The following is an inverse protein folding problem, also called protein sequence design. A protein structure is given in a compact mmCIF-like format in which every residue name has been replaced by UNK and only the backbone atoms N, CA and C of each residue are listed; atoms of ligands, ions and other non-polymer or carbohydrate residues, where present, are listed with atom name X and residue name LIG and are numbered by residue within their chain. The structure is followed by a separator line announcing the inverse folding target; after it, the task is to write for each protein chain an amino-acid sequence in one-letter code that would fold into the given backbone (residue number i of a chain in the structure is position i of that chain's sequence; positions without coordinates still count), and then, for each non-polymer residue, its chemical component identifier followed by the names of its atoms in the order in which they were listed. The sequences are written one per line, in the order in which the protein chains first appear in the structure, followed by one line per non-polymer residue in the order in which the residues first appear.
data_IF_885215897535
#
_entry.id   IF_885215897535
#
_cell.length_a   1.000
_cell.length_b   1.000
_cell.length_c   1.000
_cell.angle_alpha   90.00
_cell.angle_beta   90.00
_cell.angle_gamma   90.00
#
_symmetry.space_group_name_H-M   'P 1'
#
loop_
_entity.id
_entity.type
_entity.pdbx_description
1 polymer ?
#
# COMPACT_ATOMS: atom_id res chain seq x y z
N UNK A 1 36.45 20.69 51.83
CA UNK A 1 36.05 21.87 50.84
C UNK A 1 34.49 21.20 50.16
N UNK A 2 33.49 21.36 51.18
CA UNK A 2 32.64 21.96 51.71
C UNK A 2 32.70 23.63 51.48
N UNK A 3 32.65 24.25 50.57
CA UNK A 3 32.42 24.98 50.13
C UNK A 3 31.38 25.57 48.87
N UNK A 4 30.52 24.62 48.48
CA UNK A 4 29.45 24.47 47.53
C UNK A 4 28.12 24.98 48.16
N UNK A 5 28.12 24.20 49.05
CA UNK A 5 26.80 24.05 50.58
C UNK A 5 26.10 26.14 50.82
N UNK A 6 27.15 26.98 50.32
CA UNK A 6 26.93 28.23 51.20
C UNK A 6 26.19 28.99 49.93
N UNK A 7 26.86 28.61 48.60
CA UNK A 7 26.37 29.60 47.66
C UNK A 7 25.10 29.64 47.32
N UNK A 8 24.04 28.35 47.80
CA UNK A 8 22.78 28.24 47.48
C UNK A 8 22.04 28.76 48.60
N UNK A 9 22.70 28.74 49.96
CA UNK A 9 22.10 29.29 51.25
C UNK A 9 21.51 31.14 51.31
N UNK A 10 22.75 31.56 50.97
CA UNK A 10 22.98 33.43 51.32
C UNK A 10 21.85 33.97 49.98
N UNK A 11 21.50 33.40 48.82
CA UNK A 11 20.48 34.19 48.28
C UNK A 11 18.69 34.53 48.08
N UNK A 12 18.74 33.42 49.04
CA UNK A 12 17.24 33.13 49.56
C UNK A 12 16.93 34.09 50.72
N UNK A 13 17.49 35.51 51.39
CA UNK A 13 17.65 36.15 52.08
C UNK A 13 17.62 37.77 51.97
N UNK A 14 17.28 38.23 51.10
CA UNK A 14 16.95 39.71 50.66
C UNK A 14 15.59 39.92 49.53
N UNK A 15 14.48 40.26 50.28
CA UNK A 15 13.51 40.36 49.34
C UNK A 15 13.57 41.81 48.80
N UNK A 16 14.14 42.06 47.81
CA UNK A 16 13.79 42.87 46.90
C UNK A 16 12.57 42.85 45.85
N UNK A 17 11.22 42.74 46.34
CA UNK A 17 10.04 42.40 45.53
C UNK A 17 9.74 43.14 44.03
N UNK A 18 10.53 43.75 43.98
CA UNK A 18 10.98 43.87 42.20
C UNK A 18 11.52 43.42 41.13
N UNK A 19 12.35 42.63 41.78
CA UNK A 19 13.20 41.51 40.75
C UNK A 19 12.00 40.27 40.62
N UNK A 20 11.22 39.79 41.34
CA UNK A 20 10.35 38.80 41.84
C UNK A 20 9.39 38.85 40.72
N UNK A 21 8.63 40.40 40.90
CA UNK A 21 7.56 40.46 40.40
C UNK A 21 8.33 40.93 38.74
N UNK A 22 9.48 41.33 38.24
CA UNK A 22 9.76 41.44 36.60
C UNK A 22 9.52 40.25 36.09
N UNK A 23 10.33 39.28 36.72
CA UNK A 23 10.58 37.88 36.13
C UNK A 23 9.29 36.99 36.26
N UNK A 24 8.35 37.42 37.55
CA UNK A 24 7.28 36.54 36.93
C UNK A 24 6.42 37.12 36.10
N UNK A 25 6.57 38.47 35.71
CA UNK A 25 5.72 38.93 34.50
C UNK A 25 6.19 38.50 33.27
N UNK A 26 7.76 38.38 33.01
CA UNK A 26 8.18 37.86 31.99
C UNK A 26 7.42 36.45 31.52
N UNK A 27 8.23 36.00 32.57
CA UNK A 27 7.47 34.18 32.59
C UNK A 27 5.79 34.09 32.09
N UNK A 28 4.80 35.06 32.91
CA UNK A 28 3.70 35.08 32.29
C UNK A 28 3.64 35.20 30.66
N UNK A 29 4.50 36.06 30.22
CA UNK A 29 4.26 36.57 28.91
C UNK A 29 4.45 35.78 28.21
N UNK A 30 5.95 34.78 28.38
CA UNK A 30 6.35 33.75 27.86
C UNK A 30 5.26 32.76 27.79
N UNK A 31 4.75 32.76 28.65
CA UNK A 31 3.52 31.65 29.41
C UNK A 31 1.99 31.77 28.35
N UNK A 32 1.68 33.08 27.96
CA UNK A 32 0.69 33.43 27.12
C UNK A 32 0.84 33.12 25.78
N UNK A 33 1.98 33.76 25.20
CA UNK A 33 2.84 33.26 24.11
C UNK A 33 2.58 32.25 23.64
N UNK A 34 3.29 31.01 24.43
CA UNK A 34 3.59 29.84 24.24
C UNK A 34 1.59 29.28 24.32
N UNK A 35 1.07 29.92 25.17
CA UNK A 35 -0.15 28.97 24.64
C UNK A 35 -1.37 29.50 23.84
N UNK A 36 -0.91 31.18 23.14
CA UNK A 36 -1.51 31.42 21.36
C UNK A 36 -1.14 30.92 20.67
N UNK A 37 0.16 30.19 20.85
CA UNK A 37 0.67 29.36 19.82
C UNK A 37 0.08 27.89 19.86
N UNK A 38 0.01 27.34 20.89
CA UNK A 38 -0.64 26.74 20.54
C UNK A 38 -2.17 26.42 20.41
N UNK A 39 -2.77 27.29 20.58
CA UNK A 39 -4.06 27.45 20.77
C UNK A 39 -4.42 27.29 19.19
N UNK A 40 -3.19 28.27 17.81
CA UNK A 40 -3.44 28.23 16.44
C UNK A 40 -2.95 27.35 16.10
N UNK A 41 -2.22 26.63 16.60
CA UNK A 41 -1.38 25.22 16.07
C UNK A 41 -2.36 23.90 16.51
N UNK A 42 -3.32 24.06 17.51
CA UNK A 42 -4.63 23.31 17.82
C UNK A 42 -5.72 23.41 16.50
N UNK A 43 -5.95 24.68 16.35
CA UNK A 43 -6.46 25.58 15.37
C UNK A 43 -6.60 25.26 14.08
N UNK A 44 -5.10 25.21 13.86
CA UNK A 44 -4.41 24.83 12.21
C UNK A 44 -5.10 22.86 12.32
N UNK A 45 -4.60 22.65 13.26
CA UNK A 45 -4.63 21.28 12.90
C UNK A 45 -5.84 20.40 13.61
N UNK A 46 -6.71 21.30 13.99
CA UNK A 46 -8.21 20.95 13.64
C UNK A 46 -9.01 21.28 12.55
N UNK A 47 -8.89 22.17 12.20
CA UNK A 47 -8.90 22.26 10.46
C UNK A 47 -8.57 21.93 9.18
N UNK A 48 -6.77 21.90 9.41
CA UNK A 48 -6.28 21.31 8.05
C UNK A 48 -6.07 19.87 8.65
N UNK A 49 -5.76 19.00 9.37
CA UNK A 49 -5.48 18.15 10.35
C UNK A 49 -6.13 17.22 9.56
N UNK A 50 -8.29 16.95 9.54
CA UNK A 50 -8.90 16.21 8.99
C UNK A 50 -8.60 15.43 7.57
N UNK A 51 -7.84 16.12 6.71
CA UNK A 51 -7.46 16.19 5.32
C UNK A 51 -6.55 15.55 5.03
N UNK A 52 -5.67 15.23 6.07
CA UNK A 52 -4.54 14.78 6.17
C UNK A 52 -4.59 13.38 7.28
N UNK A 53 -5.61 12.90 7.38
CA UNK A 53 -5.61 12.35 8.93
C UNK A 53 -5.49 12.21 9.87
N UNK A 54 -5.28 13.66 10.06
CA UNK A 54 -4.99 13.72 11.56
C UNK A 54 -6.09 14.33 12.47
N UNK A 55 -6.52 14.06 13.57
CA UNK A 55 -7.85 14.11 13.95
C UNK A 55 -7.46 14.41 15.39
N UNK A 56 -7.77 15.29 15.84
CA UNK A 56 -7.68 16.28 17.19
C UNK A 56 -8.93 15.89 18.17
N UNK A 57 -10.43 15.86 17.35
CA UNK A 57 -11.36 15.60 17.58
C UNK A 57 -12.30 14.37 16.44
N UNK A 58 -13.09 13.92 16.58
CA UNK A 58 -14.32 13.12 16.16
C UNK A 58 -14.68 14.22 14.74
N UNK A 59 -14.32 14.09 13.22
CA UNK A 59 -15.16 14.75 12.46
C UNK A 59 -16.58 14.62 12.59
N UNK A 60 -17.11 15.98 12.14
CA UNK A 60 -18.42 15.87 11.89
C UNK A 60 -18.51 14.66 10.75
N UNK A 61 -19.96 14.31 10.66
CA UNK A 61 -20.32 13.30 9.38
C UNK A 61 -20.24 14.03 8.35
N UNK A 62 -20.08 15.40 8.09
CA UNK A 62 -19.62 16.42 6.97
C UNK A 62 -18.75 16.70 6.57
N UNK A 63 -17.70 16.97 7.91
CA UNK A 63 -16.32 16.86 7.64
C UNK A 63 -15.95 15.51 7.32
N UNK A 64 -16.37 14.36 7.88
CA UNK A 64 -16.02 13.37 7.23
C UNK A 64 -16.03 12.82 5.58
N UNK A 65 -17.38 12.84 5.30
CA UNK A 65 -17.47 12.92 3.91
C UNK A 65 -16.86 13.87 3.37
N UNK A 66 -16.57 15.54 3.61
CA UNK A 66 -15.81 16.20 2.99
C UNK A 66 -14.10 15.75 2.37
N UNK A 67 -13.76 15.26 3.35
CA UNK A 67 -12.39 14.71 3.70
C UNK A 67 -12.16 13.36 2.51
N UNK A 68 -13.39 12.92 2.17
CA UNK A 68 -13.56 11.64 1.15
C UNK A 68 -13.50 12.39 -0.06
N UNK A 69 -14.67 12.96 -0.29
CA UNK A 69 -14.55 13.70 -1.51
C UNK A 69 -13.43 14.19 -2.33
N UNK A 70 -12.50 14.72 -1.28
CA UNK A 70 -11.16 15.46 -1.52
C UNK A 70 -10.11 14.20 -2.28
N UNK A 71 -10.56 13.14 -1.64
CA UNK A 71 -9.32 12.16 -1.78
C UNK A 71 -9.59 11.57 -3.41
N UNK A 72 -11.24 11.61 -3.76
CA UNK A 72 -11.74 11.26 -4.97
C UNK A 72 -10.96 12.29 -6.15
N UNK A 73 -10.69 13.36 -5.82
CA UNK A 73 -9.91 13.76 -6.89
C UNK A 73 -8.93 12.63 -7.53
N UNK A 74 -8.02 12.44 -7.28
CA UNK A 74 -6.74 11.19 -7.46
C UNK A 74 -7.26 10.33 -8.78
N UNK A 75 -9.00 10.26 -8.40
CA UNK A 75 -9.42 9.42 -9.60
C UNK A 75 -9.07 9.65 -10.66
N UNK A 76 -8.58 8.15 -11.11
CA UNK A 76 -8.25 7.76 -12.62
C UNK A 76 -9.29 8.50 -13.91
N UNK A 77 -10.25 8.35 -13.27
CA UNK A 77 -11.65 8.60 -14.18
C UNK A 77 -12.42 9.53 -13.70
N UNK A 78 -11.83 10.29 -12.92
CA UNK A 78 -12.44 12.30 -12.68
C UNK A 78 -12.57 13.04 -13.67
N UNK A 79 -13.55 13.31 -14.64
CA UNK A 79 -13.80 14.02 -15.95
C UNK A 79 -14.15 15.52 -15.44
N UNK A 80 -14.34 16.23 -16.90
CA UNK A 80 -14.69 17.90 -16.33
C UNK A 80 -15.83 17.94 -15.82
N UNK A 81 -16.84 17.24 -15.55
CA UNK A 81 -18.16 17.21 -14.61
C UNK A 81 -17.77 16.75 -13.43
N UNK A 82 -16.72 16.45 -12.78
CA UNK A 82 -16.73 16.06 -11.41
C UNK A 82 -16.89 16.69 -10.58
N UNK A 83 -15.79 18.10 -10.78
CA UNK A 83 -16.61 19.18 -9.84
C UNK A 83 -17.98 19.22 -9.39
N UNK A 84 -19.21 19.73 -10.51
CA UNK A 84 -20.04 19.43 -10.23
C UNK A 84 -20.77 18.49 -9.40
N UNK A 85 -20.48 16.99 -9.70
CA UNK A 85 -20.71 15.82 -8.72
C UNK A 85 -20.30 16.09 -7.74
N UNK A 86 -19.38 16.28 -7.24
CA UNK A 86 -18.75 16.49 -6.38
C UNK A 86 -20.02 17.74 -4.96
N UNK A 87 -19.99 19.03 -5.53
CA UNK A 87 -20.75 19.72 -5.57
C UNK A 87 -22.28 19.46 -5.24
N UNK A 88 -23.12 17.97 -5.62
CA UNK A 88 -24.39 18.03 -5.53
C UNK A 88 -24.19 16.70 -4.32
N UNK A 89 -23.23 15.92 -4.31
CA UNK A 89 -22.86 15.27 -3.51
C UNK A 89 -22.65 15.47 -2.30
N UNK A 90 -21.92 16.56 -1.81
CA UNK A 90 -21.35 17.57 -0.88
C UNK A 90 -22.84 18.02 -0.47
N UNK A 91 -24.12 18.36 -1.41
CA UNK A 91 -25.05 19.34 -0.70
C UNK A 91 -26.01 18.04 0.00
N UNK A 92 -26.03 17.08 -0.75
CA UNK A 92 -26.80 15.51 0.00
C UNK A 92 -26.37 15.61 0.79
N UNK A 93 -25.23 15.08 0.95
CA UNK A 93 -24.42 14.93 2.80
C UNK A 93 -24.64 16.07 3.60
N UNK A 94 -25.30 17.09 3.19
CA UNK A 94 -25.47 18.12 4.60
C UNK A 94 -26.34 17.65 5.86
N UNK A 95 -27.16 17.02 5.55
CA UNK A 95 -28.35 16.37 6.06
C UNK A 95 -27.55 15.14 6.97
N UNK A 96 -26.95 14.97 6.91
CA UNK A 96 -26.42 13.12 7.42
C UNK A 96 -26.11 13.70 9.06
N UNK A 97 -26.48 12.69 10.08
CA UNK A 97 -26.18 12.68 11.52
C UNK A 97 -25.17 11.48 11.89
N UNK A 98 -25.11 10.69 10.78
CA UNK A 98 -23.88 9.53 11.35
C UNK A 98 -22.91 9.65 9.87
N UNK A 99 -21.65 8.60 10.49
CA UNK A 99 -20.73 8.71 8.83
C UNK A 99 -21.53 7.40 8.00
N UNK A 100 -22.43 6.66 8.39
CA UNK A 100 -23.16 5.63 8.16
C UNK A 100 -24.52 6.26 7.21
N UNK A 101 -24.46 7.32 7.32
CA UNK A 101 -25.38 8.13 6.38
C UNK A 101 -24.36 8.67 5.38
N UNK A 102 -23.45 9.01 5.62
CA UNK A 102 -22.63 9.75 4.46
C UNK A 102 -22.29 7.76 3.11
N UNK A 103 -22.58 6.62 3.71
CA UNK A 103 -21.88 5.95 2.75
C UNK A 103 -22.13 5.55 1.86
N UNK A 104 -23.42 5.60 0.96
CA UNK A 104 -24.41 5.38 -0.25
C UNK A 104 -23.89 5.96 -1.40
N UNK A 105 -23.71 7.34 -0.69
CA UNK A 105 -23.19 8.31 -1.52
C UNK A 105 -21.68 8.34 -1.82
N UNK A 106 -20.96 8.07 -0.98
CA UNK A 106 -19.42 8.11 -0.89
C UNK A 106 -19.05 6.60 -1.92
N UNK A 107 -19.90 5.74 -1.76
CA UNK A 107 -19.59 4.46 -2.73
C UNK A 107 -20.07 4.75 -4.05
N UNK A 108 -20.99 5.62 -3.98
CA UNK A 108 -21.61 5.71 -5.77
C UNK A 108 -20.22 7.32 -6.23
N UNK A 109 -19.76 7.88 -5.86
CA UNK A 109 -18.63 8.36 -6.19
C UNK A 109 -17.49 7.99 -6.29
N UNK A 110 -17.35 6.96 -5.34
CA UNK A 110 -15.73 6.23 -5.34
C UNK A 110 -15.95 5.22 -6.68
N UNK A 111 -16.71 4.84 -7.49
CA UNK A 111 -17.23 3.95 -8.56
C UNK A 111 -17.32 4.95 -9.72
N UNK A 112 -17.93 6.27 -9.15
CA UNK A 112 -17.91 7.12 -10.53
C UNK A 112 -15.99 7.73 -10.51
N UNK A 113 -15.85 7.74 -9.64
CA UNK A 113 -14.08 8.49 -9.77
C UNK A 113 -12.85 7.76 -10.31
N UNK A 114 -13.07 6.14 -9.52
CA UNK A 114 -11.80 5.76 -10.02
C UNK A 114 -12.19 3.98 -10.36
N UNK A 115 -13.93 3.83 -11.12
CA UNK A 115 -14.28 2.64 -12.04
C UNK A 115 -14.37 1.24 -10.82
N UNK A 116 -14.36 0.45 -11.36
CA UNK A 116 -14.32 -0.90 -11.20
C UNK A 116 -13.63 -1.33 -9.95
N UNK A 117 -12.32 -1.31 -10.08
CA UNK A 117 -11.41 -1.50 -8.90
C UNK A 117 -11.25 -0.15 -7.53
N UNK A 118 -12.13 0.25 -7.72
CA UNK A 118 -12.44 1.66 -6.49
C UNK A 118 -13.46 0.88 -5.54
N UNK A 119 -13.57 0.99 -4.06
CA UNK A 119 -14.58 0.71 -3.15
C UNK A 119 -14.24 1.47 -2.03
N UNK A 120 -15.46 2.05 -1.42
CA UNK A 120 -15.93 2.42 -0.38
C UNK A 120 -16.38 1.00 0.71
N UNK A 121 -15.37 0.85 1.45
CA UNK A 121 -15.64 -0.51 2.58
C UNK A 121 -16.05 0.22 3.77
N UNK A 122 -16.49 -0.62 4.58
CA UNK A 122 -17.49 -0.30 6.07
C UNK A 122 -16.29 -0.33 6.77
N UNK A 123 -15.84 -0.29 8.22
CA UNK A 123 -15.28 -1.04 8.98
C UNK A 123 -15.71 -2.45 9.36
N UNK A 124 -16.44 -2.71 8.88
CA UNK A 124 -16.43 -4.65 9.34
C UNK A 124 -16.10 -5.21 8.33
N UNK A 125 -16.42 -4.30 6.62
CA UNK A 125 -15.50 -5.08 5.35
C UNK A 125 -14.39 -4.72 5.22
N UNK A 126 -13.49 -3.96 5.83
CA UNK A 126 -12.05 -3.71 6.26
C UNK A 126 -11.07 -5.31 4.91
N UNK A 127 -10.38 -5.09 4.44
CA UNK A 127 -9.53 -6.21 4.11
C UNK A 127 -8.57 -6.75 5.12
N UNK A 128 -8.62 -5.90 6.27
CA UNK A 128 -7.21 -6.71 7.19
C UNK A 128 -7.94 -7.85 8.06
N UNK A 129 -9.25 -7.23 8.42
CA UNK A 129 -10.27 -8.06 9.10
C UNK A 129 -10.92 -9.45 8.06
N UNK A 130 -10.58 -9.64 7.01
CA UNK A 130 -10.55 -10.68 6.49
C UNK A 130 -9.68 -11.95 6.60
N UNK A 131 -9.93 -13.22 6.28
CA UNK A 131 -9.15 -14.56 6.31
C UNK A 131 -7.83 -14.11 5.38
N UNK A 132 -7.64 -13.71 4.39
CA UNK A 132 -6.65 -13.41 3.77
C UNK A 132 -5.68 -12.66 4.30
N UNK A 133 -6.13 -11.97 5.67
CA UNK A 133 -5.01 -11.54 6.56
C UNK A 133 -3.71 -12.51 7.08
N UNK A 134 -4.45 -13.53 7.39
CA UNK A 134 -3.86 -14.75 7.86
C UNK A 134 -2.97 -15.60 6.62
N UNK A 135 -2.94 -15.46 5.49
CA UNK A 135 -2.48 -16.11 4.26
C UNK A 135 -1.33 -16.18 4.64
N UNK A 136 -0.48 -17.77 4.50
CA UNK A 136 0.79 -17.54 4.05
C UNK A 136 1.07 -18.87 3.26
N UNK A 137 2.33 -18.54 2.50
CA UNK A 137 2.81 -18.94 1.24
C UNK A 137 3.38 -20.81 1.63
N UNK A 138 2.88 -20.98 0.43
CA UNK A 138 3.31 -22.62 0.16
C UNK A 138 4.75 -22.91 -0.30
N UNK A 139 5.47 -23.13 -0.18
CA UNK A 139 6.83 -23.50 -0.32
C UNK A 139 6.88 -25.46 -0.40
N UNK A 140 7.36 -25.87 -1.69
CA UNK A 140 7.59 -27.41 -1.71
C UNK A 140 9.20 -27.31 -3.06
N UNK A 141 9.90 -28.17 -2.73
CA UNK A 141 10.86 -28.53 -3.52
C UNK A 141 10.48 -30.00 -4.18
N UNK A 142 10.16 -30.20 -5.60
CA UNK A 142 9.93 -31.66 -6.13
C UNK A 142 11.08 -31.74 -7.39
N UNK A 143 11.86 -32.40 -7.05
CA UNK A 143 12.66 -32.95 -8.22
C UNK A 143 13.85 -31.89 -8.88
N UNK A 144 14.09 -30.93 -8.18
CA UNK A 144 14.61 -29.46 -8.28
C UNK A 144 14.03 -28.42 -8.67
N UNK A 145 12.34 -28.60 -9.01
CA UNK A 145 11.87 -27.33 -9.14
C UNK A 145 10.96 -27.12 -8.12
N UNK A 146 11.40 -25.48 -7.57
CA UNK A 146 10.82 -25.16 -6.27
C UNK A 146 9.55 -24.42 -6.84
N UNK A 147 8.54 -25.32 -6.28
CA UNK A 147 6.89 -24.29 -6.07
C UNK A 147 6.85 -24.03 -4.77
N UNK A 148 6.18 -22.71 -5.55
CA UNK A 148 5.65 -21.85 -5.06
C UNK A 148 4.65 -21.12 -5.24
N UNK A 149 3.79 -21.34 -3.80
CA UNK A 149 2.09 -21.04 -4.03
C UNK A 149 1.92 -19.60 -3.47
N UNK A 150 1.96 -18.49 -3.98
CA UNK A 150 1.48 -17.06 -3.74
C UNK A 150 0.44 -16.41 -3.51
N UNK A 151 -0.21 -17.32 -2.20
CA UNK A 151 -1.57 -16.49 -1.93
C UNK A 151 -2.20 -15.18 -1.85
N UNK A 152 -3.24 -14.73 -1.91
CA UNK A 152 -3.86 -13.04 -1.55
C UNK A 152 -3.27 -12.76 -0.09
N UNK A 153 -3.13 -11.71 -0.07
CA UNK A 153 -2.83 -11.30 1.24
C UNK A 153 -3.14 -10.14 2.03
N UNK A 154 -3.21 -9.68 2.79
CA UNK A 154 -4.43 -8.08 3.31
C UNK A 154 -3.74 -8.16 4.75
N UNK A 155 -2.88 -8.91 5.38
CA UNK A 155 -2.56 -8.92 6.79
C UNK A 155 -1.60 -7.68 7.69
N UNK A 156 -1.41 -7.42 8.54
CA UNK A 156 -0.30 -6.11 9.31
C UNK A 156 0.93 -6.18 8.34
N UNK A 157 1.82 -5.51 9.24
CA UNK A 157 3.08 -5.45 8.86
C UNK A 157 4.01 -6.58 9.76
N UNK A 158 3.83 -7.18 10.59
CA UNK A 158 4.09 -8.15 11.30
C UNK A 158 4.08 -9.72 10.22
N UNK A 159 2.49 -9.87 10.02
CA UNK A 159 2.14 -10.67 9.01
C UNK A 159 2.90 -10.52 7.33
N UNK A 160 3.01 -9.38 6.89
CA UNK A 160 3.58 -9.35 5.59
C UNK A 160 5.24 -9.66 5.82
N UNK A 161 6.13 -9.09 6.97
CA UNK A 161 7.10 -9.95 7.07
C UNK A 161 7.37 -11.45 7.09
N UNK A 162 6.88 -12.14 7.83
CA UNK A 162 6.63 -13.01 7.82
C UNK A 162 6.25 -13.78 6.51
N UNK A 163 5.56 -13.35 5.69
CA UNK A 163 4.75 -14.09 4.52
C UNK A 163 6.18 -13.95 4.25
N UNK A 164 7.03 -12.69 3.16
CA UNK A 164 7.65 -12.67 2.48
C UNK A 164 9.64 -13.47 3.03
N UNK A 165 9.59 -13.48 4.79
CA UNK A 165 10.40 -14.21 5.08
C UNK A 165 10.14 -15.57 4.28
N UNK A 166 9.21 -16.40 4.61
CA UNK A 166 8.71 -17.10 4.68
C UNK A 166 9.36 -17.97 2.59
N UNK A 167 8.61 -17.31 1.68
CA UNK A 167 9.38 -17.34 0.30
C UNK A 167 10.78 -16.79 0.27
N UNK A 168 11.15 -16.08 1.03
CA UNK A 168 12.73 -15.79 0.60
C UNK A 168 13.66 -17.11 1.09
N UNK A 169 13.68 -17.55 2.66
CA UNK A 169 14.27 -18.58 2.85
C UNK A 169 14.48 -19.44 2.18
N UNK A 170 13.22 -19.75 1.22
CA UNK A 170 13.04 -20.73 0.54
C UNK A 170 14.02 -20.68 -0.74
N UNK A 171 13.98 -19.65 -1.05
CA UNK A 171 15.11 -19.27 -2.41
C UNK A 171 16.00 -19.16 -2.25
N UNK A 172 16.75 -18.78 -1.05
CA UNK A 172 18.10 -18.49 -0.60
C UNK A 172 18.82 -20.21 -0.27
N UNK A 173 18.02 -21.30 -0.32
CA UNK A 173 18.21 -22.54 -0.67
C UNK A 173 19.10 -22.63 -2.11
N UNK A 174 19.77 -23.69 -2.42
CA UNK A 174 20.51 -23.97 -3.80
C UNK A 174 20.06 -25.18 -4.31
N UNK A 175 19.04 -26.16 -3.65
CA UNK A 175 18.70 -27.11 -3.87
C UNK A 175 17.76 -27.27 -5.31
N UNK A 176 17.33 -26.06 -5.69
CA UNK A 176 16.55 -26.63 -6.96
C UNK A 176 16.88 -25.76 -8.52
N UNK A 177 17.24 -25.58 -9.44
CA UNK A 177 17.45 -25.49 -10.75
C UNK A 177 16.30 -24.88 -11.39
N UNK A 178 15.36 -25.04 -11.22
CA UNK A 178 14.20 -24.16 -11.51
C UNK A 178 12.92 -23.76 -10.31
N UNK A 179 12.08 -23.13 -11.00
CA UNK A 179 11.13 -22.32 -9.94
C UNK A 179 9.91 -22.05 -10.80
N UNK A 180 8.49 -22.68 -9.85
CA UNK A 180 6.94 -22.39 -10.19
C UNK A 180 6.65 -21.66 -9.20
N UNK A 181 6.10 -20.21 -10.17
CA UNK A 181 5.49 -19.41 -9.07
C UNK A 181 4.03 -19.38 -9.46
N UNK A 182 2.87 -20.28 -8.44
CA UNK A 182 1.90 -19.98 -8.58
C UNK A 182 0.70 -19.14 -7.51
N UNK A 183 0.41 -18.16 -8.46
CA UNK A 183 -0.92 -17.46 -8.58
C UNK A 183 -2.27 -17.60 -8.93
N UNK A 184 -2.29 -18.46 -9.28
CA UNK A 184 -3.91 -19.16 -9.48
C UNK A 184 -5.00 -18.64 -7.91
N UNK A 185 -5.54 -18.24 -7.96
CA UNK A 185 -6.91 -18.49 -7.13
C UNK A 185 -6.05 -16.55 -6.09
N UNK A 186 -5.11 -16.08 -6.55
CA UNK A 186 -4.22 -14.55 -6.13
C UNK A 186 -5.31 -13.94 -6.16
N UNK A 187 -6.05 -13.26 -5.28
CA UNK A 187 -7.16 -12.10 -5.45
C UNK A 187 -6.04 -10.97 -5.81
N UNK A 188 -4.90 -10.63 -4.99
CA UNK A 188 -4.18 -9.34 -4.62
C UNK A 188 -4.34 -8.76 -3.16
N UNK A 189 -4.39 -7.40 -2.67
CA UNK A 189 -4.20 -7.44 -1.38
C UNK A 189 -2.69 -6.64 -1.04
N UNK A 190 -1.84 -6.72 -0.39
CA UNK A 190 -0.76 -6.16 -0.24
C UNK A 190 0.43 -6.46 -1.30
N UNK A 191 0.63 -6.16 -2.21
CA UNK A 191 1.42 -6.19 -3.27
C UNK A 191 3.13 -6.24 -2.57
N UNK A 192 3.41 -5.65 -1.36
CA UNK A 192 4.38 -5.69 -1.04
C UNK A 192 5.13 -6.98 -0.40
N UNK A 193 4.66 -8.02 0.25
CA UNK A 193 5.40 -9.25 0.86
C UNK A 193 5.29 -10.13 -0.14
N UNK A 194 4.20 -10.14 -1.37
CA UNK A 194 4.80 -10.93 -2.37
C UNK A 194 5.86 -10.62 -3.02
N UNK A 195 6.00 -9.76 -3.70
CA UNK A 195 7.21 -9.06 -4.44
C UNK A 195 8.51 -9.32 -3.58
N UNK A 196 8.29 -9.17 -2.72
CA UNK A 196 9.40 -8.87 -1.19
C UNK A 196 9.83 -10.52 -1.20
N UNK A 197 9.48 -11.19 -1.14
CA UNK A 197 9.47 -13.18 -0.95
C UNK A 197 10.12 -13.24 -1.90
N UNK A 198 9.87 -12.74 -3.24
CA UNK A 198 10.13 -13.49 -4.77
C UNK A 198 11.59 -12.65 -4.99
N UNK A 199 11.94 -11.27 -4.41
CA UNK A 199 13.06 -10.78 -4.80
C UNK A 199 14.08 -11.29 -5.41
N UNK A 200 14.79 -12.46 -4.95
CA UNK A 200 16.02 -13.28 -5.70
C UNK A 200 16.21 -13.51 -7.35
N UNK A 201 14.71 -13.55 -7.28
CA UNK A 201 14.30 -13.63 -8.76
C UNK A 201 14.05 -12.43 -9.32
N UNK A 202 13.85 -11.58 -8.85
CA UNK A 202 13.53 -10.70 -9.84
C UNK A 202 14.80 -9.41 -10.47
N UNK A 203 15.06 -8.67 -11.56
CA UNK A 203 16.36 -8.25 -11.65
C UNK A 203 16.31 -6.34 -10.61
N UNK A 204 17.94 -6.17 -11.11
CA UNK A 204 17.65 -4.89 -10.08
C UNK A 204 17.63 -4.04 -11.22
N UNK A 205 15.85 -3.74 -11.49
CA UNK A 205 15.63 -2.79 -12.10
C UNK A 205 14.15 -2.07 -12.04
N UNK A 206 13.43 -1.30 -12.87
CA UNK A 206 12.08 -0.91 -12.43
C UNK A 206 11.13 -2.47 -12.84
N UNK A 207 10.24 -2.59 -12.15
CA UNK A 207 9.58 -4.27 -12.54
C UNK A 207 8.16 -3.62 -13.05
N UNK A 208 7.23 -2.11 -12.94
CA UNK A 208 6.69 -1.97 -13.78
C UNK A 208 6.57 -0.38 -13.25
N UNK A 209 5.74 0.71 -13.67
CA UNK A 209 5.15 1.88 -13.28
C UNK A 209 4.08 2.21 -13.29
N UNK A 210 3.37 3.02 -12.46
CA UNK A 210 2.21 3.51 -12.39
C UNK A 210 2.40 4.91 -12.85
N UNK A 211 0.80 5.35 -13.94
CA UNK A 211 1.03 5.95 -14.35
C UNK A 211 -0.13 6.74 -14.31
N UNK A 212 -0.15 8.02 -13.86
CA UNK A 212 -1.19 8.58 -13.15
C UNK A 212 -1.85 9.54 -14.24
N UNK A 213 -3.33 10.11 -13.96
CA UNK A 213 -4.04 10.94 -15.09
C UNK A 213 -3.34 11.82 -15.91
N UNK A 214 -2.57 12.43 -14.39
CA UNK A 214 -1.53 13.90 -15.12
C UNK A 214 -0.31 13.38 -15.96
N UNK A 215 -0.56 12.21 -16.20
CA UNK A 215 1.04 11.78 -17.28
C UNK A 215 2.16 11.56 -16.26
N UNK A 216 2.43 12.09 -14.93
CA UNK A 216 3.09 11.57 -14.01
C UNK A 216 3.49 9.72 -14.05
N UNK A 217 4.54 9.43 -13.95
CA UNK A 217 5.00 7.97 -13.57
C UNK A 217 6.03 8.25 -12.58
N UNK A 218 5.45 6.70 -12.01
CA UNK A 218 6.32 6.29 -10.95
C UNK A 218 6.59 5.09 -10.80
N UNK A 219 7.35 4.81 -11.36
CA UNK A 219 8.65 3.49 -11.13
C UNK A 219 8.40 2.58 -9.68
N UNK A 220 8.48 1.38 -10.02
CA UNK A 220 8.50 0.32 -8.78
C UNK A 220 9.69 -0.40 -9.06
N UNK A 221 10.73 -0.41 -8.22
CA UNK A 221 11.79 -1.42 -8.24
C UNK A 221 11.89 -2.73 -7.15
N UNK A 222 12.68 -3.29 -7.42
CA UNK A 222 12.92 -4.28 -6.47
C UNK A 222 13.25 -3.63 -5.17
N UNK A 223 14.09 -2.49 -5.10
CA UNK A 223 14.50 -2.13 -3.92
C UNK A 223 13.76 -1.39 -2.96
N UNK A 224 12.94 -0.72 -4.04
CA UNK A 224 11.80 0.51 -3.05
C UNK A 224 11.03 -1.25 -2.42
N UNK A 225 10.29 -1.86 -3.39
CA UNK A 225 9.25 -2.82 -2.41
C UNK A 225 10.24 -3.78 -1.02
N UNK A 226 11.68 -3.48 -1.38
CA UNK A 226 12.41 -4.24 0.19
C UNK A 226 12.15 -3.28 1.33
N UNK A 227 12.80 -2.08 0.71
CA UNK A 227 12.57 -0.62 1.45
C UNK A 227 11.07 -0.20 2.19
N UNK A 228 10.15 -1.06 1.55
CA UNK A 228 8.85 -0.63 2.12
C UNK A 228 8.85 -1.43 3.28
N UNK A 229 9.00 -2.66 2.87
CA UNK A 229 8.71 -3.79 3.92
C UNK A 229 9.87 -3.36 5.38
N UNK A 230 11.20 -2.94 5.00
CA UNK A 230 12.25 -2.72 5.76
C UNK A 230 12.75 -3.59 6.07
N UNK A 231 13.11 -4.69 4.33
CA UNK A 231 13.72 -5.78 4.42
C UNK A 231 15.36 -4.92 3.91
N UNK A 232 16.34 -5.90 4.70
CA UNK A 232 17.99 -5.87 4.10
C UNK A 232 17.80 -5.64 2.70
N UNK A 233 18.45 -4.66 2.03
CA UNK A 233 18.60 -4.60 0.25
C UNK A 233 19.67 -5.78 0.63
N UNK A 234 19.91 -6.17 -0.66
CA UNK A 234 20.47 -7.21 -1.45
C UNK A 234 21.71 -6.63 -2.72
N UNK A 235 22.75 -6.64 -3.04
CA UNK A 235 23.59 -6.59 -3.99
C UNK A 235 23.35 -8.09 -4.83
N UNK A 236 23.10 -9.01 -4.04
CA UNK A 236 22.85 -10.00 -4.95
C UNK A 236 21.92 -9.90 -6.26
N UNK A 237 22.67 -10.54 -6.89
CA UNK A 237 21.90 -10.81 -8.71
C UNK A 237 20.93 -11.69 -8.32
N UNK A 238 19.60 -11.15 -9.67
CA UNK A 238 18.55 -12.01 -9.52
C UNK A 238 19.56 -13.71 -10.29
N UNK A 239 18.83 -14.76 -9.25
CA UNK A 239 18.86 -16.15 -10.15
C UNK A 239 18.57 -16.24 -11.12
N UNK A 240 19.55 -16.41 -12.01
CA UNK A 240 18.64 -17.27 -13.70
C UNK A 240 18.30 -18.65 -13.65
N UNK A 241 17.70 -18.85 -13.14
CA UNK A 241 16.79 -20.17 -13.22
C UNK A 241 16.02 -19.86 -14.52
N UNK A 242 15.07 -20.68 -14.60
CA UNK A 242 14.24 -20.86 -15.65
C UNK A 242 12.88 -20.85 -14.25
N UNK A 243 11.40 -19.73 -14.83
CA UNK A 243 10.80 -19.68 -13.90
C UNK A 243 9.05 -19.84 -15.04
N UNK A 244 8.38 -20.95 -14.33
CA UNK A 244 7.37 -21.20 -15.04
C UNK A 244 6.00 -19.95 -13.71
N UNK A 245 5.41 -19.27 -14.35
CA UNK A 245 4.32 -18.32 -13.78
C UNK A 245 3.04 -18.99 -14.07
N UNK A 246 2.14 -19.83 -13.01
CA UNK A 246 1.23 -19.35 -13.03
C UNK A 246 -0.40 -18.69 -12.61
N UNK A 247 -1.46 -18.75 -13.71
CA UNK A 247 -2.27 -17.53 -13.66
C UNK A 247 -3.80 -17.98 -14.16
N UNK A 248 -4.71 -17.80 -12.97
CA UNK A 248 -6.14 -17.92 -13.80
C UNK A 248 -6.90 -16.53 -13.73
N UNK A 249 -8.33 -16.89 -14.02
CA UNK A 249 -9.25 -15.92 -14.46
C UNK A 249 -9.90 -14.96 -12.74
N UNK A 250 -9.03 -15.62 -11.75
CA UNK A 250 -8.80 -15.23 -10.54
C UNK A 250 -7.51 -14.50 -9.70
N UNK A 251 -6.66 -14.81 -10.71
CA UNK A 251 -5.70 -13.53 -10.35
C UNK A 251 -5.53 -12.27 -10.45
N UNK A 252 -5.29 -11.65 -9.62
CA UNK A 252 -5.94 -10.31 -10.12
C UNK A 252 -5.06 -9.41 -9.21
N UNK A 253 -5.30 -7.70 -9.00
CA UNK A 253 -4.69 -6.82 -8.51
C UNK A 253 -3.29 -6.81 -8.16
N UNK A 254 -2.75 -7.38 -6.76
CA UNK A 254 -1.76 -7.27 -6.13
C UNK A 254 -1.29 -8.54 -7.09
N UNK A 255 -1.90 -9.36 -7.15
CA UNK A 255 -1.42 -10.68 -8.01
C UNK A 255 -1.40 -10.48 -9.58
N UNK A 256 -1.73 -9.44 -9.85
CA UNK A 256 -1.64 -9.18 -11.43
C UNK A 256 -0.11 -8.32 -11.52
N UNK A 257 0.12 -7.29 -10.49
CA UNK A 257 1.17 -6.43 -10.45
C UNK A 257 2.24 -7.53 -10.01
N UNK A 258 2.42 -8.51 -9.23
CA UNK A 258 3.31 -9.89 -9.23
C UNK A 258 3.30 -10.68 -10.60
N UNK A 259 2.81 -10.93 -11.39
CA UNK A 259 2.65 -11.05 -13.01
C UNK A 259 3.39 -10.16 -13.57
N UNK A 260 3.10 -8.89 -13.54
CA UNK A 260 4.07 -7.94 -14.21
C UNK A 260 5.30 -7.52 -13.77
N UNK A 261 5.71 -7.89 -12.87
CA UNK A 261 7.12 -8.10 -12.17
C UNK A 261 8.44 -9.16 -12.59
N UNK A 262 7.27 -10.27 -13.49
CA UNK A 262 8.13 -11.08 -13.84
C UNK A 262 7.98 -11.00 -15.73
N UNK A 263 6.52 -10.81 -15.81
CA UNK A 263 6.45 -10.74 -17.21
C UNK A 263 7.48 -9.89 -18.16
N UNK A 264 8.02 -10.08 -19.27
CA UNK A 264 9.03 -9.52 -20.64
C UNK A 264 10.63 -10.46 -19.91
N UNK A 265 10.78 -11.05 -18.69
CA UNK A 265 12.23 -11.50 -18.00
C UNK A 265 12.52 -12.80 -19.31
N UNK A 266 13.75 -13.00 -19.78
CA UNK A 266 14.20 -13.88 -20.83
C UNK A 266 13.90 -15.41 -20.34
N UNK A 267 13.84 -15.92 -19.44
CA UNK A 267 14.18 -16.94 -18.32
C UNK A 267 12.57 -17.22 -17.77
N UNK A 268 11.76 -16.06 -18.25
CA UNK A 268 10.01 -16.54 -17.58
C UNK A 268 9.06 -17.05 -18.63
N UNK A 269 8.13 -17.50 -18.38
CA UNK A 269 7.27 -18.18 -19.15
C UNK A 269 5.83 -18.33 -18.56
N UNK A 270 4.70 -17.43 -19.01
CA UNK A 270 3.49 -17.44 -17.83
C UNK A 270 2.66 -18.74 -18.77
N UNK A 271 1.77 -19.21 -17.56
CA UNK A 271 1.02 -20.50 -18.72
C UNK A 271 -0.37 -20.15 -17.68
N UNK A 272 -1.24 -21.26 -18.62
CA UNK A 272 -2.54 -20.99 -17.53
C UNK A 272 -3.31 -20.58 -18.52
N UNK A 273 -4.73 -19.70 -17.64
CA UNK A 273 -5.63 -18.75 -18.23
C UNK A 273 -4.97 -17.03 -18.07
N UNK A 274 -5.65 -16.17 -18.97
CA UNK A 274 -5.75 -15.02 -18.39
C UNK A 274 -6.37 -14.43 -17.26
N UNK A 275 -6.22 -13.37 -16.69
CA UNK A 275 -6.09 -12.55 -15.35
C UNK A 275 -7.22 -11.96 -15.53
N UNK A 276 -7.41 -11.54 -14.11
CA UNK A 276 -8.94 -11.17 -13.36
C UNK A 276 -9.35 -9.63 -14.01
N UNK A 277 -8.06 -8.84 -14.46
CA UNK A 277 -8.64 -7.67 -15.56
C UNK A 277 -8.37 -6.24 -14.12
N UNK A 278 -8.15 -6.51 -13.28
CA UNK A 278 -7.53 -5.53 -12.24
C UNK A 278 -6.24 -4.42 -12.42
N UNK A 279 -5.68 -4.53 -13.57
CA UNK A 279 -4.26 -3.88 -13.74
C UNK A 279 -4.29 -2.74 -13.64
N UNK A 280 -4.58 -1.81 -12.32
CA UNK A 280 -4.58 -0.70 -11.51
C UNK A 280 -3.77 -0.57 -10.52
N UNK A 281 -3.38 0.79 -10.60
CA UNK A 281 -2.71 1.14 -9.47
C UNK A 281 -3.90 1.92 -8.38
N UNK A 282 -3.94 1.47 -7.07
CA UNK A 282 -4.91 1.97 -5.95
C UNK A 282 -4.26 2.61 -4.59
N UNK A 283 -5.05 3.81 -4.72
CA UNK A 283 -4.57 4.28 -3.15
C UNK A 283 -5.52 3.72 -2.10
N UNK A 284 -4.82 3.55 -1.46
CA UNK A 284 -5.14 3.03 0.44
C UNK A 284 -5.59 3.82 1.21
N UNK A 285 -6.94 4.44 1.57
CA UNK A 285 -6.79 5.69 2.48
C UNK A 285 -7.52 4.61 3.67
N UNK A 286 -7.13 4.64 4.47
CA UNK A 286 -7.83 4.23 6.61
C UNK A 286 -8.67 5.26 6.79
N UNK A 287 -10.23 5.36 6.71
CA UNK A 287 -10.77 6.45 7.22
C UNK A 287 -11.53 6.67 8.85
N UNK A 288 -11.38 8.03 9.49
CA UNK A 288 -12.06 8.04 11.23
C UNK A 288 -12.31 6.91 11.50
N UNK A 289 -13.82 6.36 10.64
CA UNK A 289 -14.16 5.22 12.25
C UNK A 289 -13.80 3.83 11.27
N UNK A 290 -12.66 3.94 10.27
CA UNK A 290 -12.17 1.82 10.20
C UNK A 290 -12.53 1.53 8.99
N UNK A 291 -13.37 2.88 8.44
CA UNK A 291 -13.92 2.32 7.29
C UNK A 291 -12.21 2.73 6.20
N UNK A 292 -12.55 2.15 4.65
CA UNK A 292 -11.60 1.83 4.26
C UNK A 292 -11.68 2.76 2.57
N UNK A 293 -10.86 3.42 2.35
CA UNK A 293 -11.37 3.91 0.52
C UNK A 293 -10.42 3.46 0.27
N UNK A 294 -10.58 2.54 -1.06
CA UNK A 294 -9.63 2.14 -1.69
C UNK A 294 -9.95 2.72 -3.08
N UNK A 295 -9.19 3.40 -3.62
CA UNK A 295 -9.38 4.50 -5.18
C UNK A 295 -7.90 4.08 -6.18
N UNK A 296 -8.90 3.86 -7.07
CA UNK A 296 -7.92 3.36 -9.08
C UNK A 296 -7.14 5.27 -8.99
N UNK A 297 -5.80 5.36 -8.99
CA UNK A 297 -5.31 6.18 -9.15
C UNK A 297 -4.73 6.36 -10.29
N UNK A 298 -4.49 5.18 -10.85
CA UNK A 298 -3.11 4.95 -12.03
C UNK A 298 -3.43 3.42 -12.73
N UNK A 299 -3.05 3.69 -14.41
CA UNK A 299 -2.80 2.56 -15.14
C UNK A 299 -1.37 1.86 -14.94
N UNK A 300 -1.40 0.97 -15.76
CA UNK A 300 0.00 0.21 -15.45
C UNK A 300 0.87 0.53 -16.77
N UNK A 301 2.13 -0.05 -16.23
CA UNK A 301 3.03 0.69 -17.66
C UNK A 301 4.34 -1.11 -17.57
N UNK A 302 4.35 -1.85 -18.23
CA UNK A 302 4.59 -3.00 -17.65
C UNK A 302 6.38 -2.37 -18.44
N UNK A 303 7.37 -3.55 -18.16
CA UNK A 303 9.05 -3.36 -18.82
C UNK A 303 8.63 -3.14 -20.47
N UNK A 304 8.13 -3.84 -20.98
CA UNK A 304 7.82 -4.07 -22.43
C UNK A 304 7.47 -2.83 -23.46
N UNK A 305 6.93 -1.76 -22.48
CA UNK A 305 5.92 -0.46 -22.84
C UNK A 305 4.61 -0.84 -23.42
N UNK A 306 3.99 -2.14 -22.59
CA UNK A 306 2.40 -2.23 -22.71
C UNK A 306 2.07 -1.28 -21.74
N UNK A 307 1.21 -0.04 -21.86
CA UNK A 307 -0.18 0.12 -20.99
C UNK A 307 -1.14 -0.47 -20.81
N UNK A 308 -1.16 -0.99 -19.19
CA UNK A 308 -2.21 -1.50 -18.82
C UNK A 308 -3.56 -0.60 -18.17
N UNK A 309 -5.02 -0.60 -18.05
CA UNK A 309 -5.56 -0.35 -17.39
C UNK A 309 -7.04 -1.09 -17.27
N UNK A 310 -7.17 -1.47 -16.37
CA UNK A 310 -8.45 -2.59 -16.21
C UNK A 310 -8.43 -3.83 -17.36
N UNK A 311 -7.27 -4.28 -17.80
CA UNK A 311 -7.31 -4.82 -18.60
C UNK A 311 -6.44 -6.56 -18.14
N UNK A 312 -6.83 -7.56 -18.73
CA UNK A 312 -6.38 -8.89 -18.61
C UNK A 312 -4.75 -9.08 -18.94
N UNK A 313 -4.16 -9.42 -18.17
CA UNK A 313 -2.42 -10.03 -18.90
C UNK A 313 -3.18 -11.45 -19.36
N UNK A 314 -2.73 -11.51 -20.73
CA UNK A 314 -2.64 -12.81 -21.26
C UNK A 314 -1.39 -13.93 -20.74
N UNK A 315 -1.73 -14.90 -20.86
CA UNK A 315 -0.45 -15.88 -20.86
C UNK A 315 -0.03 -16.09 -21.82
N UNK A 316 1.53 -16.25 -22.27
CA UNK A 316 2.63 -16.67 -23.08
C UNK A 316 1.82 -18.35 -23.46
N UNK A 317 1.29 -18.99 -22.83
CA UNK A 317 0.78 -20.35 -23.11
C UNK A 317 -0.14 -20.44 -22.65
N UNK A 318 -1.91 -20.63 -23.12
CA UNK A 318 -3.30 -20.68 -23.01
C UNK A 318 -3.39 -22.06 -22.92
N UNK A 319 -3.50 -22.59 -21.52
CA UNK A 319 -4.02 -24.18 -20.91
C UNK A 319 -4.90 -24.68 -20.47
N UNK A 320 -5.80 -25.49 -20.33
CA UNK A 320 -6.83 -25.92 -19.05
C UNK A 320 -5.73 -26.94 -18.01
N UNK A 321 -4.35 -27.28 -18.66
CA UNK A 321 -3.36 -27.98 -17.66
C UNK A 321 -2.23 -27.62 -17.81
N UNK A 322 -2.52 -26.32 -16.76
CA UNK A 322 -0.81 -25.70 -16.53
C UNK A 322 0.18 -26.27 -15.79
N UNK A 323 0.31 -27.47 -15.10
CA UNK A 323 1.13 -27.82 -14.50
C UNK A 323 1.77 -28.97 -15.52
N UNK A 324 0.57 -29.42 -16.69
CA UNK A 324 1.30 -30.67 -17.35
C UNK A 324 2.43 -30.15 -18.52
N UNK A 325 1.63 -28.43 -18.36
CA UNK A 325 2.86 -28.16 -19.89
C UNK A 325 4.04 -27.21 -18.98
N UNK A 326 3.95 -26.88 -18.17
CA UNK A 326 4.89 -26.30 -17.36
C UNK A 326 5.99 -26.95 -17.03
N UNK A 327 5.51 -27.84 -16.31
CA UNK A 327 6.98 -28.92 -15.56
C UNK A 327 7.87 -29.13 -16.78
N UNK A 328 7.01 -29.87 -18.19
CA UNK A 328 7.96 -30.42 -18.64
C UNK A 328 8.70 -29.34 -19.53
N UNK A 329 7.85 -27.84 -19.88
CA UNK A 329 9.05 -26.84 -19.96
C UNK A 329 10.23 -26.62 -19.54
N UNK A 330 10.54 -26.68 -17.98
CA UNK A 330 11.03 -26.37 -16.69
C UNK A 330 11.83 -27.39 -16.70
N UNK A 331 11.52 -28.46 -17.05
CA UNK A 331 12.70 -29.94 -17.21
C UNK A 331 13.63 -29.82 -18.41
N UNK A 332 13.19 -29.25 -19.63
CA UNK A 332 13.98 -29.00 -20.59
C UNK A 332 14.90 -28.02 -20.36
N UNK A 333 14.51 -26.89 -19.72
CA UNK A 333 15.81 -25.74 -19.25
C UNK A 333 16.69 -26.28 -18.54
N UNK A 334 16.44 -27.09 -17.50
CA UNK A 334 17.36 -27.45 -16.20
C UNK A 334 18.42 -28.08 -16.53
N UNK A 335 18.71 -28.02 -17.78
CA UNK A 335 19.54 -29.19 -18.68
C UNK A 335 20.66 -28.59 -19.82
N UNK A 336 20.34 -27.35 -20.08
CA UNK A 336 20.87 -26.18 -20.81
C UNK A 336 21.99 -25.17 -19.73
#
# INVERSE_FOLDING_TARGET
MENVSLFCYNRLRNPHKKGCAIMKKVLLGCLGTVLVLLALLIGFLAYFGPDYGIFLFPPSPQDYARSVVKKLDFGLYTDKNWENEKKKALEKLESANTYQDTYPVLEKLTKEAGGKHSYFLSPQDNPENSPESKNQPEVQNREGVLYLKVPAFTGDAQAAKAYANKLSAALKKDDYQAVLVDLRDNTGGNMYPMIAGLSSLLPDEDLFQFVYKNGSKSPVSRSDILKQLGLEQTDEKAKKVPIAVLTNGKTGSSGEMTVLAFKGLENVKIFSQPTASYTTGNNYYQLYDGAVLLLTTSSILDRTGKLYENEAIQPDVLTDQPLKEAEPWLKGQMGE
#
